data_IF_361594541068
#
_entry.id   IF_361594541068
#
_cell.length_a   1.000
_cell.length_b   1.000
_cell.length_c   1.000
_cell.angle_alpha   90.00
_cell.angle_beta   90.00
_cell.angle_gamma   90.00
#
_symmetry.space_group_name_H-M   'P 1'
#
loop_
_entity.id
_entity.type
_entity.pdbx_description
1 polymer ?
#
# COMPACT_ATOMS: atom_id res chain seq x y z
N UNK A 1 -47.17 6.10 -11.59
CA UNK A 1 -45.76 6.52 -12.08
C UNK A 1 -45.16 7.17 -11.16
N UNK A 2 -46.24 7.79 -9.88
CA UNK A 2 -45.19 8.95 -9.48
C UNK A 2 -44.04 8.39 -8.44
N UNK A 3 -43.90 7.09 -8.25
CA UNK A 3 -42.89 5.78 -7.04
C UNK A 3 -41.83 6.27 -7.70
N UNK A 4 -41.82 5.61 -9.26
CA UNK A 4 -40.69 5.78 -9.84
C UNK A 4 -39.83 6.63 -10.35
N UNK A 5 -40.72 8.19 -10.29
CA UNK A 5 -39.77 9.24 -10.23
C UNK A 5 -39.21 9.99 -8.81
N UNK A 6 -40.09 9.67 -7.67
CA UNK A 6 -39.15 9.44 -6.46
C UNK A 6 -38.18 9.07 -6.33
N UNK A 7 -38.01 8.06 -6.70
CA UNK A 7 -36.90 7.04 -6.35
C UNK A 7 -35.90 7.44 -7.24
N UNK A 8 -36.07 7.83 -8.55
CA UNK A 8 -34.66 8.74 -9.44
C UNK A 8 -34.52 10.22 -9.40
N UNK A 9 -35.44 10.91 -8.30
CA UNK A 9 -35.03 11.94 -7.60
C UNK A 9 -34.31 11.72 -6.46
N UNK A 10 -34.64 10.52 -5.61
CA UNK A 10 -33.63 10.03 -4.34
C UNK A 10 -32.80 9.94 -4.58
N UNK A 11 -32.46 9.19 -5.74
CA UNK A 11 -31.14 8.44 -6.38
C UNK A 11 -30.41 9.77 -6.78
N UNK A 12 -30.61 10.93 -7.65
CA UNK A 12 -30.51 11.71 -8.08
C UNK A 12 -29.55 12.83 -6.99
N UNK A 13 -30.46 12.91 -5.97
CA UNK A 13 -30.34 14.08 -4.61
C UNK A 13 -29.08 12.62 -3.90
N UNK A 14 -28.78 11.47 -3.61
CA UNK A 14 -28.06 11.03 -3.20
C UNK A 14 -26.48 10.71 -4.02
N UNK A 15 -26.28 11.14 -5.07
CA UNK A 15 -25.26 10.88 -6.15
C UNK A 15 -24.91 12.42 -5.97
N UNK A 16 -25.96 13.58 -5.98
CA UNK A 16 -25.19 14.85 -6.05
C UNK A 16 -24.80 15.28 -4.41
N UNK A 17 -25.21 14.47 -3.83
CA UNK A 17 -24.71 14.93 -2.12
C UNK A 17 -23.46 13.63 -1.86
N UNK A 18 -23.17 12.37 -2.67
CA UNK A 18 -22.07 11.85 -2.72
C UNK A 18 -21.02 12.62 -3.36
N UNK A 19 -20.91 13.21 -4.58
CA UNK A 19 -20.20 13.98 -5.52
C UNK A 19 -19.63 15.92 -4.84
N UNK A 20 -20.56 15.92 -3.99
CA UNK A 20 -20.74 17.30 -3.15
C UNK A 20 -19.54 17.45 -1.56
N UNK A 21 -19.82 15.53 -1.20
CA UNK A 21 -19.35 15.21 -0.02
C UNK A 21 -17.86 14.39 -0.63
N UNK A 22 -16.95 15.72 -0.90
CA UNK A 22 -15.68 15.55 -0.97
C UNK A 22 -14.53 14.02 -0.50
N UNK A 23 -15.58 13.06 0.98
CA UNK A 23 -15.37 11.90 1.63
C UNK A 23 -14.95 10.79 1.05
N UNK A 24 -16.04 10.82 -0.35
CA UNK A 24 -15.72 9.49 -1.53
C UNK A 24 -14.32 9.98 -2.25
N UNK A 25 -13.50 11.04 -2.95
CA UNK A 25 -12.53 11.34 -3.05
C UNK A 25 -11.41 10.97 -2.34
N UNK A 26 -11.35 11.53 -1.32
CA UNK A 26 -10.63 10.82 0.44
C UNK A 26 -10.08 10.09 0.15
N UNK A 27 -10.94 9.13 0.42
CA UNK A 27 -10.61 7.37 0.48
C UNK A 27 -9.87 6.72 -0.73
N UNK A 28 -10.58 7.30 -1.62
CA UNK A 28 -9.47 6.81 -3.07
C UNK A 28 -8.00 7.41 -3.01
N UNK A 29 -7.82 8.83 -2.51
CA UNK A 29 -6.24 9.35 -2.56
C UNK A 29 -5.28 8.38 -1.63
N UNK A 30 -5.99 8.25 -0.53
CA UNK A 30 -5.52 7.29 0.89
C UNK A 30 -5.39 5.65 0.04
N UNK A 31 -6.40 5.54 -0.84
CA UNK A 31 -6.08 3.90 -1.05
C UNK A 31 -4.55 3.94 -1.91
N UNK A 32 -4.70 5.05 -3.13
CA UNK A 32 -3.84 5.17 -4.30
C UNK A 32 -2.26 4.76 -3.08
N UNK A 33 -2.32 5.79 -2.06
CA UNK A 33 -1.46 6.65 -1.49
C UNK A 33 -0.87 4.92 -0.96
N UNK A 34 -1.77 3.88 -0.64
CA UNK A 34 -1.55 3.05 0.52
C UNK A 34 -0.92 2.00 -0.62
N UNK A 35 -1.46 2.01 -1.80
CA UNK A 35 -0.74 0.83 -2.17
C UNK A 35 0.98 1.62 -3.12
N UNK A 36 0.75 2.45 -3.74
CA UNK A 36 2.30 3.13 -3.75
C UNK A 36 3.20 2.71 -2.29
N UNK A 37 2.55 3.09 -1.32
CA UNK A 37 3.64 2.63 0.12
C UNK A 37 4.12 1.33 -0.45
N UNK A 38 2.82 0.13 -0.33
CA UNK A 38 2.60 -1.21 -0.47
C UNK A 38 3.67 -1.58 -1.46
N UNK A 39 4.19 -0.93 -2.36
CA UNK A 39 4.53 -1.39 -3.47
C UNK A 39 6.20 -0.93 -3.28
N UNK A 40 7.05 0.24 -2.28
CA UNK A 40 7.78 0.65 -2.07
C UNK A 40 7.99 -0.66 -1.45
N UNK A 41 8.00 -0.97 0.13
CA UNK A 41 7.64 -1.91 0.54
C UNK A 41 8.20 -2.99 0.43
N UNK A 42 7.53 -3.81 -0.67
CA UNK A 42 7.71 -4.82 -1.42
C UNK A 42 9.21 -5.01 -2.09
N UNK A 43 9.63 -3.69 -2.64
CA UNK A 43 10.80 -4.01 -3.32
C UNK A 43 11.44 -3.91 -2.55
N UNK A 44 11.96 -2.52 -0.71
CA UNK A 44 13.26 -2.72 -0.32
C UNK A 44 13.07 -4.15 0.67
N UNK A 45 11.84 -4.03 1.35
CA UNK A 45 12.22 -5.67 2.14
C UNK A 45 11.09 -6.73 1.75
N UNK A 46 11.43 -7.05 0.07
CA UNK A 46 11.12 -8.30 -0.11
C UNK A 46 11.36 -9.33 0.13
N UNK A 47 10.55 -10.24 0.64
CA UNK A 47 11.41 -11.95 1.51
C UNK A 47 12.41 -11.87 0.68
N UNK A 48 12.37 -12.48 -0.68
CA UNK A 48 13.56 -13.25 -0.96
C UNK A 48 14.87 -12.71 -2.02
N UNK A 49 14.48 -11.08 -2.43
CA UNK A 49 15.26 -10.63 -3.33
C UNK A 49 15.61 -9.07 -2.04
N UNK A 50 14.98 -8.66 -1.21
CA UNK A 50 15.17 -6.79 -1.10
C UNK A 50 16.44 -6.52 -0.39
N UNK A 51 16.97 -5.42 -1.01
CA UNK A 51 17.96 -4.94 -0.32
C UNK A 51 18.27 -5.28 0.66
N UNK A 52 17.32 -5.06 1.51
CA UNK A 52 17.28 -5.19 3.03
C UNK A 52 18.33 -6.24 3.72
N UNK A 53 17.43 -7.40 2.90
CA UNK A 53 17.91 -8.93 3.28
C UNK A 53 18.72 -9.02 2.76
N UNK A 54 19.29 -8.59 1.78
CA UNK A 54 20.71 -9.14 1.14
C UNK A 54 22.11 -8.24 2.25
N UNK A 55 21.51 -6.73 2.14
CA UNK A 55 22.09 -6.55 3.19
C UNK A 55 23.11 -6.82 4.58
N UNK A 56 21.80 -7.40 4.77
CA UNK A 56 21.82 -8.34 6.34
C UNK A 56 22.39 -9.21 5.68
N UNK A 57 22.12 -10.29 5.10
CA UNK A 57 22.70 -11.84 5.12
C UNK A 57 24.13 -11.80 4.58
N UNK A 58 24.61 -10.56 3.91
CA UNK A 58 25.82 -10.26 3.50
C UNK A 58 26.64 -9.76 4.43
N UNK A 59 26.34 -9.24 5.63
CA UNK A 59 26.65 -8.92 6.69
C UNK A 59 27.38 -10.09 7.74
N UNK A 60 26.01 -10.93 7.89
CA UNK A 60 26.32 -12.29 8.90
C UNK A 60 27.73 -12.98 8.17
N UNK A 61 27.53 -13.55 6.64
CA UNK A 61 28.75 -13.51 6.03
C UNK A 61 30.14 -13.60 6.20
N UNK A 62 29.84 -11.94 6.02
CA UNK A 62 31.16 -11.10 6.27
C UNK A 62 31.68 -11.52 7.44
N UNK A 63 30.73 -11.63 8.86
CA UNK A 63 31.12 -11.65 10.02
C UNK A 63 31.68 -13.01 10.11
N UNK A 64 30.95 -13.85 9.70
CA UNK A 64 31.03 -15.83 9.85
C UNK A 64 32.37 -15.57 9.23
N UNK A 65 33.37 -15.34 8.11
CA UNK A 65 34.16 -15.52 7.32
C UNK A 65 35.23 -14.65 7.97
N UNK A 66 35.20 -13.51 8.52
CA UNK A 66 36.07 -13.01 9.80
C UNK A 66 36.82 -13.77 11.15
N UNK A 67 35.46 -14.20 11.64
CA UNK A 67 35.67 -14.98 12.69
C UNK A 67 35.75 -16.69 12.46
N UNK A 68 36.02 -17.28 11.51
CA UNK A 68 36.62 -18.47 10.80
C UNK A 68 37.96 -17.70 10.41
N UNK A 69 38.27 -16.54 10.05
CA UNK A 69 39.77 -16.30 9.84
C UNK A 69 40.76 -16.27 11.53
N UNK A 70 39.67 -16.07 12.24
CA UNK A 70 40.51 -15.62 13.43
C UNK A 70 40.72 -17.12 14.36
N UNK A 71 39.84 -17.99 14.28
CA UNK A 71 40.09 -18.95 14.93
C UNK A 71 40.71 -20.05 14.20
N UNK A 72 41.23 -19.93 13.03
CA UNK A 72 41.75 -20.94 12.23
C UNK A 72 43.56 -20.62 12.16
#
# INVERSE_FOLDING_TARGET
>A
MMYLSAVRAQLRNFAGKFIKNERGVTAIEYAIVAAGLSAVLLIIFGKDNGPVRNMLAFLFIALDDKLMSVIR
#
